data_IF_461355523353
#
_entry.id   IF_461355523353
#
_cell.length_a   1.000
_cell.length_b   1.000
_cell.length_c   1.000
_cell.angle_alpha   90.00
_cell.angle_beta   90.00
_cell.angle_gamma   90.00
#
_symmetry.space_group_name_H-M   'P 1'
#
loop_
_entity.id
_entity.type
_entity.pdbx_description
1 polymer ?
#
# COMPACT_ATOMS: atom_id res chain seq x y z
N UNK A 1 -23.11 36.69 -2.10
CA UNK A 1 -22.81 35.01 -1.06
C UNK A 1 -21.67 34.22 -1.68
N UNK A 2 -20.21 34.57 -0.99
CA UNK A 2 -18.59 34.21 -1.43
C UNK A 2 -18.67 32.44 -1.73
N UNK A 3 -18.99 31.69 -2.54
CA UNK A 3 -18.61 29.91 -2.28
C UNK A 3 -17.62 30.02 -1.45
N UNK A 4 -17.45 28.96 -0.10
CA UNK A 4 -16.38 29.04 0.21
C UNK A 4 -15.74 28.08 -0.36
N UNK A 5 -14.59 27.75 -1.62
CA UNK A 5 -13.94 27.30 -1.53
C UNK A 5 -12.94 26.24 -0.58
N UNK A 6 -14.01 25.03 -0.40
CA UNK A 6 -13.28 23.95 0.47
C UNK A 6 -11.88 23.45 -0.30
N UNK A 7 -10.94 23.98 -0.42
CA UNK A 7 -9.75 23.12 -0.68
C UNK A 7 -9.81 21.54 -0.13
N UNK A 8 -10.42 20.66 -0.52
CA UNK A 8 -10.17 19.09 -0.24
C UNK A 8 -9.01 18.82 0.85
N UNK A 9 -8.99 17.78 1.16
CA UNK A 9 -7.40 17.49 1.57
C UNK A 9 -6.47 17.05 0.43
N UNK A 10 -4.99 17.51 0.69
CA UNK A 10 -4.36 17.47 -0.48
C UNK A 10 -4.07 16.26 -1.51
N UNK A 11 -4.71 15.29 -0.47
CA UNK A 11 -5.15 13.53 -1.11
C UNK A 11 -6.01 13.53 -1.72
N UNK A 12 -6.85 14.53 -1.85
CA UNK A 12 -8.44 13.81 -2.52
C UNK A 12 -8.95 13.02 -3.55
N UNK A 13 -7.91 13.59 -4.46
CA UNK A 13 -7.69 13.22 -5.94
C UNK A 13 -6.94 11.66 -5.83
N UNK A 14 -5.92 11.45 -4.90
CA UNK A 14 -5.54 9.67 -4.77
C UNK A 14 -6.59 9.03 -3.93
N UNK A 15 -7.44 9.25 -2.54
CA UNK A 15 -8.41 8.95 -2.04
C UNK A 15 -9.89 8.74 -3.10
N UNK A 16 -9.96 9.51 -4.25
CA UNK A 16 -11.12 9.45 -5.45
C UNK A 16 -10.73 8.35 -6.13
N UNK A 17 -9.26 8.55 -6.45
CA UNK A 17 -8.67 7.00 -7.66
C UNK A 17 -8.80 6.12 -6.88
N UNK A 18 -8.49 5.69 -5.33
CA UNK A 18 -8.46 5.02 -5.08
C UNK A 18 -9.71 4.21 -4.35
N UNK A 19 -10.80 4.98 -4.12
CA UNK A 19 -11.78 4.26 -4.12
C UNK A 19 -13.02 4.07 -4.99
N UNK A 20 -12.52 4.47 -6.12
CA UNK A 20 -13.21 4.22 -7.58
C UNK A 20 -13.17 2.47 -8.21
N UNK A 21 -12.76 1.69 -7.51
CA UNK A 21 -12.89 0.62 -7.65
C UNK A 21 -13.71 -0.04 -8.70
N UNK A 22 -13.82 -0.40 -10.14
CA UNK A 22 -15.00 -1.12 -10.72
C UNK A 22 -15.87 -2.41 -10.38
N UNK A 23 -14.40 -3.38 -9.49
CA UNK A 23 -14.16 -4.45 -9.45
C UNK A 23 -14.71 -5.02 -8.22
N UNK A 24 -14.98 -4.02 -7.22
CA UNK A 24 -15.29 -4.19 -6.09
C UNK A 24 -16.96 -3.91 -5.50
N UNK A 25 -17.71 -3.36 -5.57
CA UNK A 25 -18.99 -2.69 -5.74
C UNK A 25 -19.95 -4.00 -5.06
N UNK A 26 -19.55 -5.05 -6.14
CA UNK A 26 -20.55 -6.02 -5.36
C UNK A 26 -19.50 -7.23 -4.38
N UNK A 27 -18.62 -6.98 -4.32
CA UNK A 27 -17.85 -8.24 -3.81
C UNK A 27 -17.72 -7.81 -2.49
N UNK A 28 -18.12 -9.34 -1.50
CA UNK A 28 -18.19 -9.44 -0.27
C UNK A 28 -17.51 -8.65 1.19
N UNK A 29 -16.47 -8.30 0.12
CA UNK A 29 -14.67 -7.66 0.80
C UNK A 29 -15.36 -6.46 0.67
N UNK A 30 -15.77 -5.82 0.09
CA UNK A 30 -15.97 -4.39 -0.73
C UNK A 30 -15.87 -3.47 0.51
N UNK A 31 -16.80 -3.39 1.72
CA UNK A 31 -16.61 -2.41 2.42
C UNK A 31 -15.46 -2.48 3.88
N UNK A 32 -14.77 -3.84 3.54
CA UNK A 32 -13.26 -3.60 4.22
C UNK A 32 -11.82 -3.03 3.26
N UNK A 33 -12.17 -3.37 1.82
CA UNK A 33 -11.35 -2.74 0.89
C UNK A 33 -11.35 -1.18 1.06
N UNK A 34 -12.91 -0.61 0.67
CA UNK A 34 -12.91 0.76 0.77
C UNK A 34 -12.16 1.76 1.64
N UNK A 35 -12.57 1.25 3.42
CA UNK A 35 -11.73 1.25 4.74
C UNK A 35 -10.51 1.23 4.73
N UNK A 36 -9.63 0.40 4.44
CA UNK A 36 -8.35 0.39 3.88
C UNK A 36 -7.67 1.34 3.14
N UNK A 37 -8.25 1.16 1.82
CA UNK A 37 -8.17 2.31 1.01
C UNK A 37 -8.35 3.83 1.77
N UNK A 38 -9.11 4.37 2.30
CA UNK A 38 -9.35 5.45 3.20
C UNK A 38 -8.39 5.33 3.60
N UNK A 39 -7.57 4.54 4.63
CA UNK A 39 -6.44 4.51 5.67
C UNK A 39 -5.56 4.48 5.07
N UNK A 40 -5.06 4.46 3.35
CA UNK A 40 -4.15 4.60 2.87
C UNK A 40 -3.22 3.41 2.70
N UNK A 41 -3.76 2.21 3.27
CA UNK A 41 -3.35 1.29 3.22
C UNK A 41 -2.94 0.18 2.55
N UNK A 42 -4.17 0.32 1.31
CA UNK A 42 -4.25 -0.76 0.47
C UNK A 42 -4.54 0.38 -0.62
N UNK A 43 -3.97 -0.17 -2.34
CA UNK A 43 -3.78 0.60 -2.89
C UNK A 43 -4.28 -0.36 -4.57
N UNK A 44 -4.99 0.03 -5.31
CA UNK A 44 -5.03 -0.67 -6.45
C UNK A 44 -4.23 -0.01 -7.60
N UNK A 45 -4.71 -0.37 -8.86
CA UNK A 45 -4.04 -0.59 -9.92
C UNK A 45 -4.94 0.53 -10.82
N UNK A 46 -5.13 1.56 -10.87
CA UNK A 46 -6.06 2.41 -11.39
C UNK A 46 -7.29 2.27 -11.24
N UNK A 47 -8.16 1.60 -12.03
CA UNK A 47 -9.65 1.29 -11.81
C UNK A 47 -10.22 0.15 -11.27
N UNK A 48 -9.15 -0.84 -10.79
CA UNK A 48 -9.28 -1.98 -10.46
C UNK A 48 -8.47 -2.30 -9.13
N UNK A 49 -8.96 -3.09 -8.13
CA UNK A 49 -8.88 -4.04 -6.70
C UNK A 49 -8.19 -4.96 -7.28
N UNK A 50 -8.38 -5.61 -7.69
CA UNK A 50 -8.79 -7.42 -8.11
C UNK A 50 -8.48 -8.41 -6.76
N UNK A 51 -9.69 -7.97 -6.09
CA UNK A 51 -10.06 -8.66 -4.67
C UNK A 51 -9.74 -10.17 -4.55
N UNK A 52 -9.85 -11.23 -6.20
CA UNK A 52 -9.61 -12.68 -6.18
C UNK A 52 -8.50 -12.87 -6.74
N UNK A 53 -7.13 -11.30 -6.87
CA UNK A 53 -6.04 -11.82 -7.22
C UNK A 53 -5.06 -12.25 -5.86
N UNK A 54 -4.32 -13.43 -6.22
CA UNK A 54 -3.07 -13.16 -4.77
C UNK A 54 -2.20 -12.46 -4.73
N UNK A 55 -1.66 -11.99 -3.77
CA UNK A 55 -0.56 -11.34 -2.91
C UNK A 55 0.33 -11.40 -3.11
N UNK A 56 2.09 -11.00 -3.29
CA UNK A 56 3.16 -11.20 -3.19
C UNK A 56 3.14 -11.26 -1.72
N UNK A 57 4.00 -11.71 -0.93
CA UNK A 57 4.70 -11.29 0.29
C UNK A 57 4.86 -10.07 0.60
N UNK A 58 5.49 -9.15 -0.35
CA UNK A 58 6.11 -8.02 -0.54
C UNK A 58 4.40 -7.26 -0.30
N UNK A 59 3.41 -7.58 -1.71
CA UNK A 59 2.44 -6.74 -1.38
C UNK A 59 1.93 -7.15 0.33
N UNK A 60 1.70 -7.76 0.67
CA UNK A 60 1.28 -8.07 2.15
C UNK A 60 2.54 -7.50 3.26
N UNK A 61 3.35 -7.50 3.34
CA UNK A 61 4.52 -6.61 3.89
C UNK A 61 4.06 -5.09 4.02
N UNK A 62 4.51 -4.66 2.69
CA UNK A 62 3.95 -3.03 2.21
C UNK A 62 2.26 -2.96 2.60
N UNK A 63 1.15 -3.70 3.11
CA UNK A 63 -0.01 -3.30 3.50
C UNK A 63 0.56 -3.24 5.46
N UNK A 64 1.41 -3.90 5.84
CA UNK A 64 1.56 -3.76 7.19
C UNK A 64 2.77 -2.74 7.64
N UNK A 65 3.43 -2.05 6.89
CA UNK A 65 4.59 -1.33 6.84
C UNK A 65 3.49 0.06 7.02
N UNK A 66 2.70 0.20 5.43
CA UNK A 66 1.92 1.09 6.12
C UNK A 66 0.46 1.47 6.88
N UNK A 67 -0.22 0.44 7.10
CA UNK A 67 -0.79 0.26 8.72
C UNK A 67 -0.18 0.48 9.46
N UNK A 68 1.14 0.59 9.67
CA UNK A 68 2.43 0.60 10.99
C UNK A 68 2.62 2.08 10.63
N UNK A 69 2.15 3.05 10.02
CA UNK A 69 2.40 4.21 9.30
C UNK A 69 4.35 4.31 9.50
N UNK A 70 5.03 3.20 9.08
CA UNK A 70 6.18 3.27 8.49
C UNK A 70 6.78 3.53 7.20
N UNK A 71 5.92 3.55 6.02
CA UNK A 71 5.79 3.68 4.57
C UNK A 71 7.13 4.51 3.76
N UNK A 72 7.37 5.72 5.21
CA UNK A 72 7.99 6.80 4.52
C UNK A 72 9.40 6.82 4.70
N UNK A 73 9.84 5.77 6.48
CA UNK A 73 11.20 5.02 6.29
C UNK A 73 11.06 4.22 5.72
N UNK A 74 10.31 3.47 5.13
CA UNK A 74 11.02 1.96 4.02
C UNK A 74 11.10 2.72 3.11
N UNK A 75 10.48 3.63 2.54
CA UNK A 75 10.72 4.16 0.94
C UNK A 75 11.68 4.74 0.91
N UNK A 76 12.40 5.27 1.55
CA UNK A 76 13.43 6.33 2.34
C UNK A 76 14.81 5.28 2.35
N UNK A 77 14.71 4.27 2.56
CA UNK A 77 15.37 3.09 3.08
C UNK A 77 16.42 2.39 2.00
N UNK A 78 17.82 3.17 2.07
CA UNK A 78 19.03 2.56 0.94
C UNK A 78 19.26 1.30 1.22
N UNK A 79 18.81 0.11 0.23
CA UNK A 79 18.94 -1.44 0.12
C UNK A 79 20.11 -1.60 -0.78
N UNK A 80 21.22 -2.28 -0.52
CA UNK A 80 22.31 -2.63 -1.47
C UNK A 80 21.79 -3.48 -2.47
N UNK A 81 22.40 -3.64 -3.85
CA UNK A 81 22.26 -3.93 -4.59
C UNK A 81 21.78 -5.59 -4.82
N UNK A 82 23.00 -5.61 -3.69
CA UNK A 82 22.98 -7.71 -2.68
C UNK A 82 22.31 -7.81 -2.29
N UNK A 83 21.82 -7.04 -1.29
CA UNK A 83 20.45 -7.18 -0.55
C UNK A 83 18.84 -7.12 -1.39
N UNK A 84 18.82 -6.38 -2.15
CA UNK A 84 17.87 -6.16 -3.18
C UNK A 84 17.40 -7.68 -4.21
N UNK A 85 19.05 -7.57 -4.56
CA UNK A 85 19.28 -9.34 -5.24
C UNK A 85 18.75 -10.76 -4.52
N UNK A 86 18.00 -10.81 -3.33
CA UNK A 86 17.65 -11.82 -2.88
C UNK A 86 16.43 -11.60 -3.12
N UNK A 87 15.49 -10.95 -2.92
CA UNK A 87 14.18 -10.64 -3.05
C UNK A 87 13.83 -10.67 -4.87
N UNK A 88 12.73 -11.59 -4.84
CA UNK A 88 12.30 -11.93 -6.35
C UNK A 88 11.45 -11.09 -7.26
N UNK A 89 11.44 -9.51 -6.43
CA UNK A 89 10.98 -8.28 -7.06
C UNK A 89 11.87 -7.20 -6.49
N UNK A 90 12.28 -6.47 -7.24
CA UNK A 90 12.77 -4.92 -7.02
C UNK A 90 11.92 -4.30 -6.36
N UNK A 91 10.91 -4.02 -6.64
CA UNK A 91 9.62 -3.38 -5.84
C UNK A 91 9.60 -3.93 -4.64
N UNK A 92 9.58 -3.36 -3.41
CA UNK A 92 9.15 -4.49 -1.92
C UNK A 92 10.27 -4.53 -1.45
N UNK A 93 11.64 -3.82 -2.17
CA UNK A 93 12.68 -5.03 -1.74
C UNK A 93 13.17 -3.75 -0.57
N UNK A 94 12.89 -2.48 -0.35
CA UNK A 94 13.07 -1.74 1.16
C UNK A 94 11.90 -1.82 2.16
N UNK A 95 10.70 -2.20 1.53
CA UNK A 95 9.65 -2.39 2.55
C UNK A 95 10.45 -3.81 3.44
N UNK A 96 10.95 -4.50 2.38
CA UNK A 96 11.21 -6.64 3.17
C UNK A 96 12.95 -5.96 4.13
N UNK A 97 13.94 -5.18 3.75
CA UNK A 97 14.71 -4.96 4.67
C UNK A 97 14.47 -3.87 5.75
N UNK A 98 12.94 -2.83 5.70
CA UNK A 98 13.09 -2.18 6.62
C UNK A 98 12.46 -2.97 7.89
N UNK A 99 11.62 -4.07 7.83
CA UNK A 99 10.43 -4.88 8.16
C UNK A 99 12.13 -6.04 8.64
N UNK A 100 12.95 -6.66 8.49
CA UNK A 100 13.91 -7.06 9.09
C UNK A 100 14.74 -6.59 10.14
N UNK A 101 14.64 -5.34 9.67
CA UNK A 101 15.55 -4.52 10.66
C UNK A 101 15.12 -4.20 11.58
N UNK A 102 13.67 -3.90 11.73
CA UNK A 102 12.69 -3.79 12.70
C UNK A 102 12.48 -5.33 13.97
N UNK A 103 12.76 -6.09 12.98
CA UNK A 103 12.08 -7.71 13.77
C UNK A 103 10.93 -7.61 13.39
N UNK A 104 10.04 -7.18 12.63
CA UNK A 104 8.97 -7.82 12.01
C UNK A 104 8.73 -9.10 11.27
N UNK A 105 9.56 -9.64 10.56
CA UNK A 105 9.70 -11.05 9.66
C UNK A 105 11.68 -11.09 9.78
N UNK A 106 11.45 -12.20 9.85
CA UNK A 106 13.22 -13.04 9.75
C UNK A 106 12.92 -12.60 8.19
N UNK A 107 15.39 -13.09 8.33
CA UNK A 107 15.90 -13.60 7.21
C UNK A 107 15.43 -14.79 6.33
N UNK A 108 14.61 -15.82 6.88
CA UNK A 108 14.57 -16.00 6.09
C UNK A 108 12.99 -16.97 5.31
N UNK A 109 12.11 -15.57 6.16
CA UNK A 109 10.92 -15.51 6.06
C UNK A 109 11.11 -14.78 3.94
#
# INVERSE_FOLDING_TARGET
QAAESYSGVAYINSLSNNAAFTDVKSHWAGPAIFRMVALGVIRGEGKQFRPEAYITKEDALGMLIRLSNQEEAAQTLYVTPEEEARFSSPWGANYVAHAQRQGIITGEE
#
